data_IF_908087746477
#
_entry.id   IF_908087746477
#
_cell.length_a   1.000
_cell.length_b   1.000
_cell.length_c   1.000
_cell.angle_alpha   90.00
_cell.angle_beta   90.00
_cell.angle_gamma   90.00
#
_symmetry.space_group_name_H-M   'P 1'
#
loop_
_entity.id
_entity.type
_entity.pdbx_description
1 polymer ?
#
# COMPACT_ATOMS: atom_id res chain seq x y z
N UNK A 1 -19.39 7.25 -33.57
CA UNK A 1 -18.19 6.80 -33.00
C UNK A 1 -17.45 7.58 -32.58
N UNK A 2 -17.32 8.74 -33.04
CA UNK A 2 -16.62 9.45 -32.33
C UNK A 2 -17.03 10.53 -31.05
N UNK A 3 -18.56 10.45 -30.78
CA UNK A 3 -18.54 11.06 -29.50
C UNK A 3 -18.89 9.94 -28.35
N UNK A 4 -18.90 8.61 -28.54
CA UNK A 4 -18.44 7.85 -27.79
C UNK A 4 -16.86 7.78 -27.16
N UNK A 5 -16.13 7.67 -28.50
CA UNK A 5 -14.51 7.69 -27.73
C UNK A 5 -14.45 9.11 -26.99
N UNK A 6 -15.00 10.54 -27.46
CA UNK A 6 -14.95 11.37 -26.53
C UNK A 6 -15.57 10.97 -25.42
N UNK A 7 -16.82 10.50 -24.91
CA UNK A 7 -17.41 10.25 -23.79
C UNK A 7 -16.49 9.69 -22.90
N UNK A 8 -15.52 8.69 -23.34
CA UNK A 8 -14.90 7.70 -22.49
C UNK A 8 -13.85 8.69 -22.32
N UNK A 9 -12.81 9.23 -23.29
CA UNK A 9 -11.86 10.32 -22.42
C UNK A 9 -12.64 11.22 -22.00
N UNK A 10 -13.45 11.63 -21.74
CA UNK A 10 -14.01 12.47 -20.67
C UNK A 10 -14.03 11.72 -19.50
N UNK A 11 -14.42 10.65 -19.52
CA UNK A 11 -14.50 9.71 -17.71
C UNK A 11 -13.31 9.11 -17.45
N UNK A 12 -12.06 8.96 -18.07
CA UNK A 12 -10.93 8.60 -18.05
C UNK A 12 -10.27 9.90 -17.46
N UNK A 13 -10.49 10.96 -18.19
CA UNK A 13 -9.47 12.32 -17.43
C UNK A 13 -10.40 12.43 -15.99
N UNK A 14 -11.58 12.13 -16.31
CA UNK A 14 -12.11 12.86 -14.40
C UNK A 14 -11.75 11.48 -13.69
N UNK A 15 -11.91 10.43 -13.47
CA UNK A 15 -11.04 9.49 -12.91
C UNK A 15 -9.62 9.74 -12.27
N UNK A 16 -8.48 10.07 -13.70
CA UNK A 16 -7.17 10.16 -13.24
C UNK A 16 -6.92 11.50 -12.42
N UNK A 17 -7.70 12.56 -12.43
CA UNK A 17 -7.75 13.43 -11.81
C UNK A 17 -8.14 13.16 -10.57
N UNK A 18 -9.18 12.64 -9.81
CA UNK A 18 -9.19 12.49 -8.86
C UNK A 18 -8.66 11.59 -8.07
N UNK A 19 -8.09 10.77 -8.55
CA UNK A 19 -7.10 9.42 -8.58
C UNK A 19 -5.95 10.14 -7.90
N UNK A 20 -5.31 11.65 -8.57
CA UNK A 20 -4.34 12.28 -8.81
C UNK A 20 -4.53 12.85 -7.37
N UNK A 21 -5.73 13.08 -7.18
CA UNK A 21 -5.91 14.18 -5.97
C UNK A 21 -6.16 13.52 -4.60
N UNK A 22 -6.32 12.30 -4.70
CA UNK A 22 -7.17 11.09 -3.10
C UNK A 22 -5.80 10.04 -3.27
N UNK A 23 -5.58 9.30 -4.16
CA UNK A 23 -5.06 8.45 -4.34
C UNK A 23 -6.34 6.94 -4.25
N UNK A 24 -7.08 7.29 -4.28
CA UNK A 24 -8.31 6.12 -3.85
C UNK A 24 -9.09 6.31 -4.80
N UNK A 25 -9.02 4.70 -5.72
CA UNK A 25 -10.13 4.32 -6.63
C UNK A 25 -11.03 4.16 -6.47
N UNK A 26 -12.10 3.93 -5.40
CA UNK A 26 -13.39 3.90 -5.23
C UNK A 26 -13.96 5.18 -5.28
N UNK A 27 -13.55 6.21 -4.71
CA UNK A 27 -14.02 7.57 -4.86
C UNK A 27 -13.69 8.13 -6.31
N UNK A 28 -12.42 7.71 -6.94
CA UNK A 28 -12.59 8.48 -8.23
C UNK A 28 -13.05 7.60 -9.09
N UNK A 29 -13.24 6.41 -9.57
CA UNK A 29 -14.79 5.60 -9.91
C UNK A 29 -15.88 6.31 -9.46
N UNK A 30 -16.69 6.25 -8.75
CA UNK A 30 -18.27 7.08 -8.26
C UNK A 30 -17.77 8.45 -8.79
N UNK A 31 -16.72 9.41 -8.78
CA UNK A 31 -16.64 10.59 -8.76
C UNK A 31 -16.90 11.04 -10.67
N UNK A 32 -16.64 9.78 -11.42
CA UNK A 32 -16.08 9.25 -12.83
C UNK A 32 -17.10 9.05 -13.64
N UNK A 33 -17.86 8.31 -12.55
CA UNK A 33 -19.47 7.54 -12.96
C UNK A 33 -19.18 6.70 -13.25
N UNK A 34 -18.18 5.77 -12.64
CA UNK A 34 -17.55 4.21 -13.29
C UNK A 34 -18.04 3.51 -12.76
N UNK A 35 -17.92 2.18 -12.82
CA UNK A 35 -17.56 0.76 -12.26
C UNK A 35 -15.93 0.79 -11.91
N UNK A 36 -15.97 0.08 -10.80
CA UNK A 36 -14.40 -0.32 -10.67
C UNK A 36 -14.14 -1.54 -12.17
N UNK A 37 -14.95 -2.59 -11.90
CA UNK A 37 -14.26 -3.22 -13.39
C UNK A 37 -14.08 -2.61 -14.28
N UNK A 38 -14.71 -1.61 -14.59
CA UNK A 38 -14.29 -0.50 -16.26
C UNK A 38 -12.86 0.14 -16.28
N UNK A 39 -12.91 0.67 -14.96
CA UNK A 39 -11.48 1.53 -14.56
C UNK A 39 -10.37 0.26 -14.46
N UNK A 40 -10.13 -0.71 -13.72
CA UNK A 40 -8.85 -2.08 -14.12
C UNK A 40 -9.32 -2.54 -15.70
N UNK A 41 -10.02 -2.98 -16.38
CA UNK A 41 -10.24 -2.85 -17.86
C UNK A 41 -9.48 -2.07 -18.45
N UNK A 42 -9.34 -0.64 -18.39
CA UNK A 42 -8.83 0.08 -19.14
C UNK A 42 -7.90 0.19 -18.47
N UNK A 43 -7.37 -0.13 -17.50
CA UNK A 43 -5.76 0.10 -17.19
C UNK A 43 -5.05 -1.51 -17.72
N UNK A 44 -5.79 -2.62 -18.25
CA UNK A 44 -5.23 -3.95 -18.35
C UNK A 44 -4.91 -3.53 -20.09
N UNK A 45 -5.92 -2.95 -20.77
CA UNK A 45 -6.04 -2.96 -22.38
C UNK A 45 -5.33 -1.72 -22.85
N UNK A 46 -4.92 -0.68 -22.07
CA UNK A 46 -4.45 0.17 -22.33
C UNK A 46 -3.22 0.71 -21.33
N UNK A 47 -1.98 0.78 -22.32
CA UNK A 47 -0.59 1.13 -21.87
C UNK A 47 -0.56 2.58 -21.62
N UNK A 48 -0.83 3.79 -22.16
CA UNK A 48 -1.37 4.55 -22.03
C UNK A 48 -1.87 4.87 -20.51
N UNK A 49 -3.13 4.61 -20.79
CA UNK A 49 -4.04 4.82 -19.76
C UNK A 49 -3.25 4.34 -18.06
N UNK A 50 -2.70 3.07 -18.21
CA UNK A 50 -2.41 2.53 -17.26
C UNK A 50 -0.36 3.38 -16.48
N UNK A 51 -0.22 3.66 -17.71
CA UNK A 51 0.94 4.85 -17.49
C UNK A 51 0.23 6.37 -16.53
N UNK A 52 -0.97 6.71 -16.88
CA UNK A 52 -1.48 7.75 -16.35
C UNK A 52 -2.11 7.96 -15.04
N UNK A 53 -2.61 6.37 -14.63
CA UNK A 53 -2.91 5.66 -13.55
C UNK A 53 -1.67 5.47 -12.63
N UNK A 54 -0.65 5.21 -13.20
CA UNK A 54 0.47 5.63 -12.14
C UNK A 54 0.86 6.85 -11.69
N UNK A 55 1.01 7.77 -12.66
CA UNK A 55 1.20 8.97 -12.45
C UNK A 55 0.51 9.52 -11.66
N UNK A 56 -0.28 9.36 -11.38
CA UNK A 56 -1.84 10.02 -10.70
C UNK A 56 -1.41 8.88 -9.24
N UNK A 57 -1.11 7.86 -8.80
CA UNK A 57 -0.78 7.71 -7.92
C UNK A 57 0.39 8.05 -7.48
N UNK A 58 1.39 8.22 -7.87
CA UNK A 58 2.59 8.75 -7.66
C UNK A 58 2.42 10.49 -7.28
N UNK A 59 1.65 11.20 -7.76
CA UNK A 59 0.97 12.40 -7.41
C UNK A 59 0.35 12.42 -6.40
N UNK A 60 -0.53 11.52 -6.02
CA UNK A 60 -1.03 11.68 -4.61
C UNK A 60 -0.78 11.38 -3.72
N UNK A 61 0.72 10.47 -3.56
CA UNK A 61 1.97 10.09 -2.80
C UNK A 61 2.86 11.58 -2.18
N UNK A 62 3.17 12.10 -3.54
CA UNK A 62 3.73 12.93 -3.49
C UNK A 62 2.92 14.79 -2.51
N UNK A 63 1.90 14.46 -2.72
CA UNK A 63 0.92 15.16 -1.95
C UNK A 63 1.04 15.25 -0.57
N UNK A 64 0.87 13.70 0.14
CA UNK A 64 0.39 13.06 1.25
C UNK A 64 2.16 13.19 2.31
N UNK A 65 3.37 12.94 1.19
CA UNK A 65 4.79 13.45 1.60
C UNK A 65 4.89 14.99 1.96
N UNK A 66 4.68 16.12 1.18
CA UNK A 66 4.14 17.44 1.25
C UNK A 66 3.43 17.60 2.44
N UNK A 67 2.53 17.37 2.96
CA UNK A 67 1.54 17.35 4.16
C UNK A 67 2.22 16.70 5.22
N UNK A 68 3.25 15.74 5.07
CA UNK A 68 3.41 15.20 6.31
C UNK A 68 5.29 15.62 6.66
N UNK A 69 5.79 16.45 5.50
CA UNK A 69 6.68 17.48 5.95
C UNK A 69 6.20 18.67 6.44
N UNK A 70 4.79 18.68 5.77
CA UNK A 70 4.32 20.36 6.35
C UNK A 70 4.07 20.71 8.16
N UNK A 71 2.89 18.99 8.25
CA UNK A 71 3.47 18.63 10.12
C UNK A 71 4.46 17.92 10.59
N UNK A 72 5.38 18.12 10.51
CA UNK A 72 6.43 17.18 11.00
C UNK A 72 7.26 18.92 11.15
N UNK A 73 7.39 19.52 9.64
CA UNK A 73 8.02 21.27 10.12
C UNK A 73 7.56 22.60 10.96
N UNK A 74 6.14 22.56 10.38
CA UNK A 74 5.72 23.64 10.56
C UNK A 74 4.49 23.87 11.79
N UNK A 75 3.94 21.92 11.66
CA UNK A 75 2.68 21.74 12.55
C UNK A 75 1.58 22.09 11.97
N UNK A 76 0.58 21.76 13.17
CA UNK A 76 -0.68 22.33 13.31
C UNK A 76 -0.81 22.93 14.54
N UNK A 77 -2.38 24.15 14.43
CA UNK A 77 -2.45 24.44 15.19
C UNK A 77 -3.66 23.52 16.08
N UNK A 78 -3.39 23.61 17.40
CA UNK A 78 -4.45 22.46 18.19
C UNK A 78 -4.85 23.63 19.30
N UNK A 79 -5.86 23.97 19.23
CA UNK A 79 -6.97 24.47 20.51
C UNK A 79 -6.31 23.98 22.04
N UNK A 80 -5.85 24.98 22.52
CA UNK A 80 -5.48 24.68 23.85
C UNK A 80 -6.62 25.03 25.06
N UNK A 81 -6.84 24.35 25.92
CA UNK A 81 -8.70 24.52 26.82
C UNK A 81 -7.85 24.29 27.81
N UNK A 82 -8.58 25.35 28.52
CA UNK A 82 -8.49 25.70 30.30
C UNK A 82 -10.27 25.72 30.96
N UNK A 83 -10.63 24.79 31.34
CA UNK A 83 -12.01 24.65 32.09
C UNK A 83 -13.14 24.38 31.10
N UNK A 84 -12.63 23.98 30.39
CA UNK A 84 -13.76 23.70 29.63
C UNK A 84 -14.00 25.19 27.94
N UNK A 85 -13.47 25.59 28.07
CA UNK A 85 -13.31 27.19 27.30
C UNK A 85 -11.70 26.98 26.20
N UNK A 86 -12.02 27.54 25.04
CA UNK A 86 -10.85 27.55 23.97
C UNK A 86 -10.04 28.38 24.86
N UNK A 87 -8.76 28.89 25.22
CA UNK A 87 -7.95 29.92 25.75
C UNK A 87 -6.66 30.24 25.35
N UNK A 88 -6.75 29.32 23.62
CA UNK A 88 -5.77 29.92 22.99
C UNK A 88 -5.31 28.65 21.73
N UNK A 89 -4.48 28.71 20.85
CA UNK A 89 -3.61 27.83 20.05
C UNK A 89 -1.98 27.59 20.54
N UNK A 90 -2.09 26.95 20.51
CA UNK A 90 -0.52 25.50 20.30
C UNK A 90 -0.02 25.31 18.99
N UNK A 91 1.15 25.23 18.46
CA UNK A 91 1.65 24.95 17.38
C UNK A 91 2.19 23.34 17.95
N UNK A 92 1.35 22.29 17.50
CA UNK A 92 1.58 20.71 17.59
C UNK A 92 2.61 20.23 16.51
N UNK A 93 4.03 20.16 16.44
CA UNK A 93 4.56 19.33 15.66
C UNK A 93 4.58 17.83 15.80
N UNK A 94 4.57 16.89 14.48
CA UNK A 94 4.86 15.50 14.20
C UNK A 94 6.33 15.07 14.55
N UNK A 95 6.73 14.76 15.60
CA UNK A 95 8.38 14.15 15.55
C UNK A 95 7.96 12.59 15.16
N UNK A 96 6.78 11.95 14.91
CA UNK A 96 6.69 10.77 14.49
C UNK A 96 6.94 10.78 12.67
N UNK A 97 6.64 12.21 12.25
CA UNK A 97 6.55 12.06 10.38
C UNK A 97 8.03 12.60 10.44
N UNK A 98 8.41 13.38 11.25
CA UNK A 98 10.12 14.17 11.04
C UNK A 98 10.59 12.92 11.33
N UNK A 99 10.85 12.04 12.14
CA UNK A 99 11.69 10.32 12.19
C UNK A 99 11.33 9.74 10.96
N UNK A 100 10.15 9.52 10.72
CA UNK A 100 9.65 8.56 9.24
C UNK A 100 10.43 9.21 7.80
N UNK A 101 9.91 10.50 7.71
CA UNK A 101 10.67 11.12 6.86
C UNK A 101 12.37 10.90 6.74
N UNK A 102 12.69 11.13 7.79
CA UNK A 102 14.39 11.16 8.43
C UNK A 102 14.71 9.57 7.76
N UNK A 103 13.98 9.08 8.43
CA UNK A 103 14.84 7.03 8.02
C UNK A 103 14.22 7.24 6.60
N UNK A 104 13.27 7.30 6.09
CA UNK A 104 13.08 7.19 4.44
C UNK A 104 14.10 7.57 3.36
N UNK A 105 14.55 9.09 3.61
CA UNK A 105 14.95 9.58 2.94
C UNK A 105 16.75 9.11 2.96
N UNK A 106 17.39 8.86 4.29
CA UNK A 106 18.33 9.05 5.38
C UNK A 106 18.06 7.69 5.48
N UNK A 107 18.26 6.35 5.10
CA UNK A 107 17.89 4.71 6.02
C UNK A 107 19.15 4.93 6.48
N UNK A 108 20.86 5.02 5.95
CA UNK A 108 22.04 4.79 6.43
C UNK A 108 22.52 5.22 7.37
N UNK A 109 21.67 6.55 7.97
CA UNK A 109 22.04 7.34 9.11
C UNK A 109 20.64 7.15 10.18
N UNK A 110 19.61 6.57 9.57
CA UNK A 110 18.81 6.84 10.71
C UNK A 110 17.78 5.86 10.86
N UNK A 111 17.85 4.56 9.81
CA UNK A 111 17.41 3.01 9.74
C UNK A 111 17.53 2.61 11.64
N UNK A 112 16.68 2.15 12.15
CA UNK A 112 17.30 1.77 13.05
C UNK A 112 17.54 0.69 12.88
N UNK A 113 18.77 0.17 13.49
CA UNK A 113 19.57 -1.38 13.60
C UNK A 113 18.52 -1.98 14.17
N UNK A 114 18.20 -3.38 13.56
CA UNK A 114 17.59 -3.93 13.98
C UNK A 114 18.64 -4.91 14.91
N UNK A 115 18.72 -4.58 16.01
CA UNK A 115 19.18 -5.39 17.28
C UNK A 115 18.38 -6.28 16.96
N UNK A 116 18.65 -7.56 16.47
CA UNK A 116 17.75 -8.79 16.81
C UNK A 116 18.02 -9.61 18.67
N UNK A 117 17.28 -9.04 19.19
CA UNK A 117 17.75 -9.47 20.61
C UNK A 117 17.96 -11.16 20.67
N UNK A 118 19.29 -11.44 20.83
CA UNK A 118 20.30 -12.32 20.45
C UNK A 118 19.51 -13.98 21.02
N UNK A 119 18.27 -13.89 21.78
CA UNK A 119 17.27 -15.01 22.00
C UNK A 119 16.57 -15.40 21.08
N UNK A 120 16.37 -14.25 20.32
CA UNK A 120 14.88 -14.86 18.91
C UNK A 120 15.89 -15.14 17.73
N UNK A 121 16.85 -14.65 17.52
CA UNK A 121 17.63 -16.11 16.39
C UNK A 121 17.85 -17.22 16.38
N UNK A 122 18.04 -17.98 17.70
CA UNK A 122 18.02 -19.09 18.01
C UNK A 122 16.93 -19.98 17.94
N UNK A 123 16.44 -19.42 18.20
CA UNK A 123 14.91 -20.03 18.17
C UNK A 123 14.28 -19.63 16.71
N UNK A 124 14.18 -18.70 15.42
CA UNK A 124 14.05 -18.94 14.52
C UNK A 124 14.72 -19.73 13.46
N UNK A 125 15.77 -19.48 13.61
CA UNK A 125 17.16 -20.50 12.65
C UNK A 125 16.48 -22.11 12.76
N UNK A 126 15.88 -22.61 14.31
CA UNK A 126 15.16 -23.91 15.02
C UNK A 126 14.29 -23.97 13.73
N UNK A 127 13.20 -22.91 13.90
CA UNK A 127 11.56 -23.53 13.31
C UNK A 127 12.23 -23.46 11.84
N UNK A 128 12.75 -22.40 11.26
CA UNK A 128 13.50 -22.78 9.39
C UNK A 128 13.91 -23.87 9.38
N UNK A 129 14.92 -24.36 9.96
CA UNK A 129 15.62 -25.59 9.81
C UNK A 129 14.50 -27.06 9.64
N UNK A 130 13.76 -26.94 10.79
CA UNK A 130 12.40 -27.67 10.72
C UNK A 130 11.68 -27.81 9.79
N UNK A 131 11.07 -26.46 9.31
CA UNK A 131 10.06 -26.19 8.08
C UNK A 131 10.56 -26.41 6.70
N UNK A 132 12.24 -26.39 6.64
CA UNK A 132 13.02 -26.89 5.24
C UNK A 132 12.82 -28.36 5.05
N UNK A 133 13.36 -29.31 6.55
CA UNK A 133 13.20 -30.53 6.41
C UNK A 133 11.77 -31.23 6.18
N UNK A 134 10.57 -30.39 6.46
CA UNK A 134 9.30 -30.84 6.38
C UNK A 134 9.01 -30.81 5.02
N UNK A 135 9.26 -29.44 4.59
CA UNK A 135 9.81 -28.79 3.23
C UNK A 135 10.11 -30.08 1.71
N UNK A 136 11.21 -30.59 2.28
CA UNK A 136 12.60 -31.13 1.75
C UNK A 136 11.43 -32.96 1.61
N UNK A 137 11.11 -33.45 2.98
CA UNK A 137 10.26 -34.82 2.68
C UNK A 137 9.05 -35.19 2.61
N UNK A 138 8.54 -33.50 1.70
CA UNK A 138 6.72 -33.23 1.02
C UNK A 138 7.65 -33.71 -0.18
N UNK A 139 8.72 -32.88 -0.95
CA UNK A 139 9.05 -32.94 -2.37
C UNK A 139 9.43 -34.30 -2.40
N UNK A 140 9.78 -34.82 -1.32
CA UNK A 140 10.73 -36.47 -1.79
C UNK A 140 9.42 -37.35 -1.73
N UNK A 141 7.91 -37.18 -1.38
CA UNK A 141 7.10 -38.05 -1.57
C UNK A 141 6.36 -37.69 -2.43
N UNK A 142 6.36 -36.43 -2.95
CA UNK A 142 5.71 -36.23 -4.09
C UNK A 142 6.73 -37.10 -5.48
N UNK A 143 8.19 -36.79 -5.68
CA UNK A 143 8.49 -37.46 -6.72
C UNK A 143 8.32 -38.75 -6.25
N UNK A 144 8.41 -39.11 -5.44
CA UNK A 144 8.14 -41.13 -5.11
C UNK A 144 6.88 -41.77 -5.68
N UNK A 145 5.84 -40.64 -6.19
CA UNK A 145 5.00 -40.43 -6.69
C UNK A 145 3.64 -41.19 -6.41
N UNK A 146 3.59 -41.24 -4.92
CA UNK A 146 2.44 -41.74 -3.91
C UNK A 146 1.73 -40.09 -3.63
N UNK A 147 0.45 -40.16 -4.52
CA UNK A 147 -0.57 -38.87 -4.51
C UNK A 147 -1.45 -39.10 -3.13
N UNK A 148 -2.02 -39.04 -2.39
CA UNK A 148 -2.89 -39.15 -1.39
C UNK A 148 -4.38 -39.37 -2.05
N UNK A 149 -4.44 -38.10 -3.55
CA UNK A 149 -5.77 -38.42 -4.28
C UNK A 149 -5.97 -39.44 -4.48
N UNK A 150 -5.97 -40.77 -4.69
CA UNK A 150 -5.57 -41.52 -5.64
C UNK A 150 -7.05 -42.75 -4.27
N UNK A 151 -6.92 -42.76 -3.22
CA UNK A 151 -7.47 -43.91 -2.62
C UNK A 151 -9.49 -43.04 -2.54
N UNK A 152 -10.12 -42.16 -2.88
CA UNK A 152 -11.38 -41.98 -2.82
C UNK A 152 -12.09 -42.40 -3.79
N UNK A 153 -11.28 -43.36 -4.85
CA UNK A 153 -12.09 -44.05 -5.84
C UNK A 153 -12.53 -45.37 -6.31
N UNK A 154 -12.76 -46.16 -5.36
CA UNK A 154 -13.62 -47.43 -5.35
C UNK A 154 -14.31 -47.95 -4.29
N UNK A 155 -15.38 -47.21 -4.83
CA UNK A 155 -16.71 -47.85 -3.99
C UNK A 155 -16.90 -49.36 -4.93
N UNK A 156 -16.57 -50.53 -4.31
CA UNK A 156 -18.19 -51.00 -4.67
C UNK A 156 -18.93 -51.73 -3.30
#
# INVERSE_FOLDING_TARGET
MADARLATQRRQRRFLQHLADTGNVSAACRLAKLERGTAYQWRSQDANFRRRWQEALDAAVDALESEARRRAIEGVDQPHFHQGQVTGTVKRYSDALLMFLLRTHRPDRFAERANPAPHLAEETANDQDAARAELERRLDRLAAGDDPADDAGRAE
#
